data_IF_466813244140
#
_entry.id   IF_466813244140
#
_cell.length_a   1.000
_cell.length_b   1.000
_cell.length_c   1.000
_cell.angle_alpha   90.00
_cell.angle_beta   90.00
_cell.angle_gamma   90.00
#
_symmetry.space_group_name_H-M   'P 1'
#
loop_
_entity.id
_entity.type
_entity.pdbx_description
1 polymer ?
#
# COMPACT_ATOMS: atom_id res chain seq x y z
N UNK A 1 -15.25 -15.64 -8.79
CA UNK A 1 -14.11 -16.86 -9.59
C UNK A 1 -14.06 -17.65 -8.33
N UNK A 2 -15.40 -18.63 -8.94
CA UNK A 2 -15.14 -20.53 -8.37
C UNK A 2 -13.95 -20.95 -8.55
N UNK A 3 -13.51 -21.00 -7.75
CA UNK A 3 -11.88 -21.98 -7.92
C UNK A 3 -12.28 -23.29 -8.29
N UNK A 4 -12.18 -23.88 -9.06
CA UNK A 4 -12.92 -25.57 -9.35
C UNK A 4 -11.89 -26.49 -8.59
N UNK A 5 -12.54 -26.68 -7.78
CA UNK A 5 -12.19 -27.67 -6.47
C UNK A 5 -11.75 -29.19 -7.23
N UNK A 6 -12.52 -29.55 -8.31
CA UNK A 6 -12.50 -30.57 -9.06
C UNK A 6 -10.85 -31.09 -9.07
N UNK A 7 -9.92 -30.03 -9.53
CA UNK A 7 -8.88 -30.77 -9.82
C UNK A 7 -8.02 -30.27 -8.85
N UNK A 8 -8.31 -29.99 -7.51
CA UNK A 8 -7.54 -30.07 -6.40
C UNK A 8 -7.74 -31.49 -5.82
N UNK A 9 -9.13 -31.98 -6.09
CA UNK A 9 -9.08 -33.83 -5.46
C UNK A 9 -8.06 -34.56 -6.20
N UNK A 10 -7.64 -34.34 -6.88
CA UNK A 10 -6.47 -35.32 -7.96
C UNK A 10 -4.73 -34.70 -7.33
N UNK A 11 -4.82 -33.91 -6.63
CA UNK A 11 -3.55 -33.56 -5.73
C UNK A 11 -3.07 -34.70 -4.67
N UNK A 12 -2.20 -34.88 -4.53
CA UNK A 12 -1.54 -34.73 -3.15
C UNK A 12 -1.83 -34.40 -2.05
N UNK A 13 -2.07 -34.59 -0.77
CA UNK A 13 -1.91 -33.99 0.38
C UNK A 13 -1.22 -32.78 0.56
N UNK A 14 0.32 -33.35 0.15
CA UNK A 14 1.51 -32.37 0.28
C UNK A 14 1.81 -31.43 -1.16
N UNK A 15 1.17 -31.68 -2.32
CA UNK A 15 0.80 -30.83 -3.45
C UNK A 15 -0.40 -29.73 -3.03
N UNK A 16 -1.32 -30.26 -2.42
CA UNK A 16 -2.35 -29.62 -1.94
C UNK A 16 -2.09 -27.76 -1.14
N UNK A 17 -1.74 -28.91 -0.09
CA UNK A 17 -0.89 -27.92 0.97
C UNK A 17 0.10 -26.83 0.61
N UNK A 18 0.96 -27.04 -0.80
CA UNK A 18 1.81 -26.40 -0.73
C UNK A 18 1.32 -25.18 -2.18
N UNK A 19 0.21 -25.78 -2.80
CA UNK A 19 -0.50 -24.92 -3.70
C UNK A 19 -0.87 -23.59 -3.28
N UNK A 20 -2.19 -24.09 -1.59
CA UNK A 20 -2.85 -23.18 -0.99
C UNK A 20 -1.83 -22.23 -0.21
N UNK A 21 -0.77 -22.65 0.29
CA UNK A 21 0.56 -21.73 1.00
C UNK A 21 0.94 -20.57 0.03
N UNK A 22 1.29 -21.16 -1.40
CA UNK A 22 1.50 -20.65 -2.39
C UNK A 22 0.35 -19.61 -2.70
N UNK A 23 -0.33 -19.71 -3.20
CA UNK A 23 -1.53 -18.71 -3.57
C UNK A 23 -2.33 -17.79 -2.47
N UNK A 24 -2.13 -18.15 -1.20
CA UNK A 24 -2.73 -16.84 -0.28
C UNK A 24 -1.22 -16.38 0.10
N UNK A 25 0.18 -16.81 0.33
CA UNK A 25 1.24 -16.10 0.20
C UNK A 25 1.74 -15.22 -1.11
N UNK A 26 1.02 -15.27 -2.53
CA UNK A 26 0.86 -14.50 -3.73
C UNK A 26 -0.28 -13.30 -3.51
N UNK A 27 -1.46 -13.78 -3.21
CA UNK A 27 -2.46 -12.97 -3.01
C UNK A 27 -1.99 -12.03 -1.94
N UNK A 28 -1.52 -12.20 -0.51
CA UNK A 28 -1.19 -11.10 0.37
C UNK A 28 0.21 -10.47 -0.37
N UNK A 29 1.11 -10.48 -1.11
CA UNK A 29 2.11 -10.05 -1.45
C UNK A 29 2.11 -9.37 -2.50
N UNK A 30 0.10 -9.63 -3.75
CA UNK A 30 0.32 -8.93 -4.54
C UNK A 30 -0.37 -7.63 -3.95
N UNK A 31 -0.98 -7.79 -2.62
CA UNK A 31 -1.56 -6.86 -2.20
C UNK A 31 -1.14 -5.84 -1.55
N UNK A 32 0.43 -6.18 -0.63
CA UNK A 32 1.25 -5.50 -0.36
C UNK A 32 2.40 -4.33 -1.41
N UNK A 33 2.35 -5.22 -2.62
CA UNK A 33 3.14 -4.32 -3.65
C UNK A 33 2.01 -3.70 -4.15
N UNK A 34 1.15 -3.72 -4.54
CA UNK A 34 0.31 -2.81 -4.60
C UNK A 34 0.18 -1.20 -3.81
N UNK A 35 -0.38 -1.76 -2.44
CA UNK A 35 -0.65 -0.49 -1.40
C UNK A 35 0.63 0.45 -1.04
N UNK A 36 2.09 -0.35 -1.80
CA UNK A 36 3.30 0.12 -2.08
C UNK A 36 3.44 1.26 -3.08
N UNK A 37 2.72 0.75 -4.03
CA UNK A 37 2.72 1.39 -5.06
C UNK A 37 1.98 3.04 -4.83
N UNK A 38 0.76 2.52 -4.67
CA UNK A 38 -0.32 3.95 -4.60
C UNK A 38 0.48 4.45 -3.16
N UNK A 39 1.03 4.25 -2.47
CA UNK A 39 1.58 4.80 -1.30
C UNK A 39 2.69 6.25 -1.93
N UNK A 40 3.69 5.06 -2.90
CA UNK A 40 4.62 6.01 -3.73
C UNK A 40 4.06 7.10 -4.66
N UNK A 41 2.95 6.97 -4.86
CA UNK A 41 2.17 7.46 -6.21
C UNK A 41 1.66 9.11 -5.45
N UNK A 42 0.86 8.80 -3.99
CA UNK A 42 0.62 10.03 -3.90
C UNK A 42 1.66 10.87 -2.67
N UNK A 43 3.03 10.17 -2.28
CA UNK A 43 3.74 10.65 -1.82
C UNK A 43 4.77 11.44 -3.07
N UNK A 44 5.01 10.87 -4.27
CA UNK A 44 5.09 12.50 -5.32
C UNK A 44 3.98 13.34 -5.80
N UNK A 45 3.06 13.03 -5.57
CA UNK A 45 2.11 14.39 -5.79
C UNK A 45 2.28 15.25 -4.81
N UNK A 46 2.29 14.76 -3.29
CA UNK A 46 2.95 15.44 -2.32
C UNK A 46 4.19 16.61 -2.43
N UNK A 47 5.47 15.86 -2.99
CA UNK A 47 6.51 16.40 -2.96
C UNK A 47 6.23 17.33 -3.96
N UNK A 48 5.74 16.91 -5.16
CA UNK A 48 5.35 18.63 -6.43
C UNK A 48 4.67 19.39 -5.67
N UNK A 49 3.51 19.07 -4.99
CA UNK A 49 2.62 20.42 -4.30
C UNK A 49 3.34 21.42 -3.49
N UNK A 50 4.62 20.75 -2.33
CA UNK A 50 5.33 21.46 -1.82
C UNK A 50 6.29 21.83 -2.41
N UNK A 51 6.97 21.36 -3.61
CA UNK A 51 7.74 22.56 -4.77
C UNK A 51 7.52 23.14 -5.43
N UNK A 52 6.28 23.06 -5.73
CA UNK A 52 6.00 24.17 -6.93
C UNK A 52 4.93 25.51 -6.11
N UNK A 53 4.14 25.27 -4.92
CA UNK A 53 3.30 25.92 -4.07
C UNK A 53 3.84 26.30 -2.56
N UNK A 54 4.42 25.08 -1.93
CA UNK A 54 4.95 25.46 -0.62
C UNK A 54 6.40 26.54 -0.82
N UNK A 55 7.18 26.11 -1.24
CA UNK A 55 9.34 26.80 -1.62
C UNK A 55 8.56 27.83 -2.29
N UNK A 56 7.54 28.31 -3.77
CA UNK A 56 7.69 29.19 -4.28
C UNK A 56 7.25 29.92 -3.28
N UNK A 57 6.16 30.20 -2.86
CA UNK A 57 5.83 30.97 -1.32
C UNK A 57 7.29 32.21 -0.82
N UNK A 58 8.35 30.87 -0.27
CA UNK A 58 9.23 31.76 -0.50
C UNK A 58 9.97 31.92 -0.76
N UNK A 59 9.94 32.00 -2.08
CA UNK A 59 10.98 32.71 -3.49
C UNK A 59 10.30 33.77 -3.66
N UNK A 60 8.95 33.91 -3.41
CA UNK A 60 8.29 35.28 -3.76
C UNK A 60 8.43 36.32 -2.23
N UNK A 61 8.63 35.35 -1.31
CA UNK A 61 8.84 36.39 -0.29
C UNK A 61 10.37 36.87 -0.13
N UNK A 62 11.30 36.28 -0.89
CA UNK A 62 12.25 36.18 -0.95
C UNK A 62 12.72 37.81 -2.09
N UNK A 63 11.73 37.61 -3.26
CA UNK A 63 12.10 38.45 -4.37
C UNK A 63 11.07 39.78 -3.39
N UNK A 64 10.13 40.08 -2.75
CA UNK A 64 9.71 41.03 -2.07
C UNK A 64 10.40 41.65 -0.88
N UNK A 65 10.77 41.13 -0.62
CA UNK A 65 12.16 41.72 0.41
C UNK A 65 12.93 42.08 0.07
N UNK A 66 13.93 41.15 -0.97
CA UNK A 66 15.01 42.08 -1.47
C UNK A 66 14.10 43.45 -2.19
N UNK A 67 13.15 43.27 -3.16
CA UNK A 67 12.63 44.78 -3.72
C UNK A 67 12.39 45.43 -2.44
N UNK A 68 11.85 45.57 -1.18
CA UNK A 68 11.28 45.99 -0.24
C UNK A 68 12.95 47.10 -0.11
N UNK A 69 13.98 46.55 0.01
CA UNK A 69 15.01 46.47 0.73
C UNK A 69 16.12 47.36 -0.45
N UNK A 70 15.92 47.50 -1.66
CA UNK A 70 16.39 48.16 -2.22
C UNK A 70 15.64 49.45 -2.44
N UNK A 71 14.05 49.54 -2.44
CA UNK A 71 13.72 50.87 -2.53
C UNK A 71 14.23 51.32 -1.34
N UNK A 72 13.93 50.96 0.34
CA UNK A 72 14.94 50.98 1.29
C UNK A 72 15.89 51.88 1.10
N UNK A 73 17.02 51.35 0.42
CA UNK A 73 18.37 51.83 0.69
C UNK A 73 18.21 52.99 -0.65
N UNK A 74 17.55 53.10 -1.99
CA UNK A 74 17.30 54.30 -2.44
C UNK A 74 16.57 55.65 -1.95
N UNK A 75 15.57 55.26 -0.79
CA UNK A 75 15.67 56.51 0.02
C UNK A 75 16.04 57.02 1.14
N UNK A 76 17.30 55.74 1.38
CA UNK A 76 18.48 56.46 2.30
C UNK A 76 19.58 56.95 1.62
N UNK A 77 19.72 56.94 -0.30
CA UNK A 77 20.67 57.56 -1.15
C UNK A 77 19.98 59.15 -0.72
N UNK A 78 18.59 59.10 -1.11
CA UNK A 78 18.09 60.66 -1.26
C UNK A 78 17.95 61.31 0.78
N UNK A 79 17.55 60.56 1.39
CA UNK A 79 17.90 61.13 2.83
C UNK A 79 18.66 61.68 3.46
N UNK A 80 20.16 60.75 3.20
CA UNK A 80 21.40 61.03 3.98
C UNK A 80 22.19 62.09 2.92
N UNK A 81 23.22 62.62 4.11
CA UNK A 81 24.18 63.61 3.36
C UNK A 81 25.30 63.02 3.43
N UNK A 82 25.72 62.20 4.72
CA UNK A 82 26.83 61.91 5.14
C UNK A 82 27.71 60.68 4.29
N UNK A 83 28.39 61.11 3.35
CA UNK A 83 29.55 60.59 2.50
C UNK A 83 29.63 59.15 2.61
N UNK A 84 30.15 58.65 3.89
CA UNK A 84 30.65 57.52 4.22
C UNK A 84 28.99 56.54 4.54
N UNK A 85 27.93 57.08 4.99
CA UNK A 85 26.20 56.64 4.93
C UNK A 85 25.89 56.21 3.52
N UNK A 86 26.05 57.39 2.70
CA UNK A 86 25.41 57.13 1.44
C UNK A 86 26.50 55.61 0.02
N UNK A 87 27.74 56.11 0.41
CA UNK A 87 28.27 54.72 0.18
C UNK A 87 27.65 53.69 0.47
N UNK A 88 27.39 53.25 1.30
CA UNK A 88 27.13 51.94 2.09
C UNK A 88 25.90 51.79 2.00
N UNK A 89 24.91 52.67 1.80
CA UNK A 89 23.62 52.49 0.81
C UNK A 89 23.88 52.52 -0.30
N UNK A 90 24.54 53.16 -1.15
CA UNK A 90 24.76 52.36 -2.35
C UNK A 90 25.16 51.34 -2.78
N UNK A 91 25.99 50.50 -2.06
CA UNK A 91 26.45 48.80 -1.76
C UNK A 91 25.05 48.52 -1.80
N UNK A 92 24.74 48.62 -0.84
CA UNK A 92 23.36 47.92 -0.31
C UNK A 92 22.02 48.00 -1.14
N UNK A 93 22.26 48.69 -1.95
CA UNK A 93 21.04 49.01 -3.22
C UNK A 93 21.58 47.85 -4.49
N UNK A 94 22.98 48.11 -4.81
CA UNK A 94 22.99 47.51 -5.66
C UNK A 94 23.08 45.75 -5.39
N UNK A 95 23.82 45.54 -4.63
CA UNK A 95 23.69 44.16 -4.09
C UNK A 95 22.14 43.53 -3.66
N UNK A 96 21.21 44.10 -3.08
CA UNK A 96 19.89 44.26 -3.10
C UNK A 96 18.96 43.88 -4.49
N UNK A 97 19.49 44.93 -5.08
CA UNK A 97 18.78 44.62 -6.74
C UNK A 97 19.22 43.09 -7.48
N UNK A 98 20.78 43.07 -7.08
CA UNK A 98 21.26 41.85 -7.97
C UNK A 98 20.78 40.42 -7.49
N UNK A 99 20.44 40.74 -5.85
CA UNK A 99 19.54 39.51 -5.33
C UNK A 99 18.20 39.21 -5.35
N UNK A 100 17.57 40.80 -6.19
CA UNK A 100 16.11 40.65 -6.71
C UNK A 100 16.38 39.79 -7.91
N UNK A 101 16.97 40.32 -8.78
CA UNK A 101 17.25 40.22 -10.16
C UNK A 101 17.43 38.29 -10.31
N UNK A 102 18.34 37.70 -9.07
CA UNK A 102 18.47 36.57 -9.14
C UNK A 102 17.19 35.84 -8.68
N UNK A 103 16.52 36.38 -7.72
CA UNK A 103 15.26 35.47 -7.04
C UNK A 103 14.19 35.83 -7.83
N UNK A 104 14.24 36.56 -8.88
CA UNK A 104 12.90 36.75 -10.07
C UNK A 104 13.39 36.00 -10.99
N UNK A 105 14.45 35.79 -11.81
CA UNK A 105 14.49 34.62 -12.50
C UNK A 105 14.83 33.29 -11.80
N UNK A 106 14.85 33.18 -10.59
CA UNK A 106 14.73 31.59 -9.94
C UNK A 106 13.13 31.67 -10.53
N UNK A 107 12.28 32.19 -9.65
CA UNK A 107 10.55 32.26 -9.20
C UNK A 107 10.42 31.34 -10.65
N UNK A 108 10.51 32.45 -11.70
CA UNK A 108 10.30 31.62 -12.93
C UNK A 108 9.89 30.64 -13.26
N UNK A 109 10.39 29.77 -12.93
CA UNK A 109 10.37 27.86 -12.82
C UNK A 109 9.52 27.66 -12.17
N UNK A 110 8.95 28.05 -11.25
CA UNK A 110 7.41 28.30 -10.37
C UNK A 110 5.93 28.08 -10.36
N UNK A 111 6.53 29.40 -11.42
CA UNK A 111 5.18 29.76 -12.42
C UNK A 111 4.14 28.65 -13.34
N UNK A 112 3.17 27.71 -12.92
CA UNK A 112 2.78 26.82 -13.43
C UNK A 112 1.14 27.21 -14.38
N UNK A 113 0.52 27.75 -14.03
CA UNK A 113 -0.99 28.32 -14.28
C UNK A 113 -1.06 29.62 -15.48
N UNK A 114 -1.49 29.89 -15.87
CA UNK A 114 -2.11 30.99 -16.96
C UNK A 114 -2.17 32.71 -16.22
N UNK A 115 -2.62 32.06 -14.61
CA UNK A 115 -2.69 33.03 -13.93
C UNK A 115 -1.68 33.16 -13.66
N UNK A 116 -0.93 32.71 -13.03
CA UNK A 116 0.66 33.20 -12.61
C UNK A 116 1.04 33.87 -13.49
N UNK A 117 1.34 32.82 -14.40
CA UNK A 117 2.28 33.72 -15.90
C UNK A 117 1.59 35.36 -16.46
N UNK A 118 0.20 35.09 -16.12
CA UNK A 118 0.27 36.90 -16.69
C UNK A 118 0.58 37.97 -15.82
N UNK A 119 0.47 37.40 -14.57
CA UNK A 119 0.67 38.35 -13.48
C UNK A 119 2.19 38.27 -13.50
N UNK A 120 3.43 37.38 -13.48
CA UNK A 120 4.61 37.17 -13.95
C UNK A 120 4.97 38.37 -15.36
N UNK A 121 4.51 37.97 -16.10
CA UNK A 121 4.65 38.72 -17.50
C UNK A 121 4.50 40.54 -17.55
N UNK A 122 3.63 40.56 -16.29
CA UNK A 122 3.00 42.02 -16.13
C UNK A 122 3.91 42.88 -15.62
N UNK A 123 4.75 41.67 -14.35
CA UNK A 123 5.59 42.75 -13.45
C UNK A 123 6.27 42.48 -14.39
N UNK A 124 6.98 41.43 -15.04
CA UNK A 124 8.48 41.24 -15.63
C UNK A 124 8.34 43.14 -16.72
N UNK A 125 7.27 42.36 -17.43
CA UNK A 125 6.96 44.15 -18.50
C UNK A 125 7.42 45.35 -17.49
N UNK A 126 7.18 45.96 -16.82
CA UNK A 126 7.78 47.07 -16.07
C UNK A 126 9.08 47.04 -15.35
N UNK A 127 9.74 46.40 -14.92
CA UNK A 127 11.32 46.31 -14.01
C UNK A 127 11.76 47.10 -14.87
N UNK A 128 12.04 47.14 -15.94
CA UNK A 128 13.00 47.30 -16.74
C UNK A 128 12.56 49.07 -16.52
N UNK A 129 11.74 49.62 -16.94
CA UNK A 129 11.57 50.83 -16.29
C UNK A 129 11.27 51.25 -14.74
N UNK A 130 11.05 50.05 -14.06
CA UNK A 130 11.04 51.04 -12.72
C UNK A 130 12.79 50.83 -12.08
N UNK A 131 13.62 49.83 -12.73
CA UNK A 131 15.06 50.06 -12.00
C UNK A 131 15.63 51.53 -12.91
N UNK A 132 15.27 51.68 -14.39
CA UNK A 132 15.75 52.80 -14.59
C UNK A 132 15.44 53.93 -14.01
N UNK A 133 14.13 54.40 -13.49
CA UNK A 133 13.63 55.17 -12.41
C UNK A 133 14.37 55.38 -11.38
N UNK A 134 14.53 53.98 -10.46
CA UNK A 134 14.87 53.89 -9.47
C UNK A 134 16.55 54.25 -9.10
N UNK A 135 17.15 54.09 -10.33
CA UNK A 135 18.49 53.84 -10.64
C UNK A 135 18.77 55.86 -10.83
N UNK A 136 18.29 56.41 -11.30
CA UNK A 136 17.87 57.69 -11.71
C UNK A 136 17.84 58.51 -10.70
N UNK A 137 16.74 58.42 -9.89
CA UNK A 137 16.25 58.92 -8.78
C UNK A 137 17.27 59.10 -7.40
N UNK A 138 18.01 57.61 -7.20
CA UNK A 138 18.90 57.22 -6.16
C UNK A 138 20.32 57.59 -6.59
N UNK A 139 20.47 58.04 -8.09
CA UNK A 139 21.92 59.13 -8.16
C UNK A 139 21.64 60.19 -7.90
N UNK A 140 19.92 60.90 -8.55
CA UNK A 140 20.21 62.49 -8.19
C UNK A 140 20.46 62.63 -6.55
N UNK A 141 19.48 62.08 -6.02
CA UNK A 141 19.79 62.33 -4.53
C UNK A 141 21.00 61.96 -3.66
N UNK A 142 21.77 60.86 -4.07
CA UNK A 142 23.17 60.77 -3.74
C UNK A 142 24.22 61.70 -4.54
N UNK A 143 24.06 62.23 -5.44
CA UNK A 143 24.97 63.69 -5.78
C UNK A 143 24.22 64.87 -5.61
N UNK A 144 23.34 65.07 -4.71
CA UNK A 144 23.02 66.19 -4.86
C UNK A 144 23.81 67.13 -3.77
N UNK A 145 23.99 68.06 -4.30
CA UNK A 145 25.28 68.89 -3.32
C UNK A 145 24.57 70.35 -2.72
N UNK A 146 23.23 70.39 -3.10
CA UNK A 146 22.49 71.96 -2.79
C UNK A 146 21.24 71.51 -2.42
N UNK A 147 20.51 72.10 -1.45
CA UNK A 147 18.78 71.63 -1.06
C UNK A 147 18.02 71.49 -2.25
N UNK A 148 18.07 72.13 -3.30
CA UNK A 148 16.97 72.35 -4.43
C UNK A 148 17.45 71.15 -5.49
N UNK A 149 18.70 70.04 -5.33
CA UNK A 149 18.70 69.18 -6.41
C UNK A 149 17.84 67.88 -5.00
N UNK A 150 18.29 68.12 -3.86
CA UNK A 150 17.48 66.97 -3.18
C UNK A 150 15.91 67.28 -3.09
N UNK A 151 15.52 68.60 -3.06
CA UNK A 151 14.27 68.93 -3.23
C UNK A 151 13.60 67.51 -4.04
N UNK A 152 14.10 68.04 -5.50
CA UNK A 152 13.76 67.68 -6.51
C UNK A 152 13.88 66.06 -6.39
N UNK A 153 15.28 65.25 -5.96
CA UNK A 153 15.12 63.54 -5.67
C UNK A 153 13.62 62.93 -4.85
N UNK A 154 13.57 63.87 -4.19
CA UNK A 154 12.15 63.60 -2.91
C UNK A 154 10.94 63.83 -3.59
N UNK A 155 10.76 64.66 -4.15
CA UNK A 155 9.39 64.95 -5.20
C UNK A 155 9.11 64.12 -6.33
N UNK A 156 10.29 64.10 -6.57
CA UNK A 156 10.37 62.55 -7.73
C UNK A 156 10.09 60.73 -7.73
N UNK A 157 10.76 60.60 -6.33
CA UNK A 157 10.65 59.90 -5.83
C UNK A 157 9.64 59.81 -5.31
N UNK A 158 8.59 60.45 -4.75
CA UNK A 158 7.24 60.46 -3.75
C UNK A 158 6.14 60.34 -5.51
N UNK A 159 5.78 61.06 -6.47
CA UNK A 159 5.25 61.50 -7.56
C UNK A 159 5.68 60.16 -8.49
N UNK A 160 7.14 59.45 -8.79
CA UNK A 160 6.86 58.78 -9.70
C UNK A 160 7.25 57.46 -9.43
N UNK A 161 8.33 57.10 -8.36
CA UNK A 161 8.74 56.30 -8.29
C UNK A 161 7.90 55.36 -7.64
N UNK A 162 7.52 55.90 -6.40
CA UNK A 162 6.70 55.02 -5.32
C UNK A 162 5.18 54.44 -5.73
N UNK A 163 4.66 55.26 -6.59
CA UNK A 163 3.60 54.60 -7.44
C UNK A 163 3.96 53.02 -8.20
N UNK A 164 5.01 53.36 -9.19
CA UNK A 164 5.51 52.33 -9.66
C UNK A 164 5.95 51.30 -8.99
N UNK A 165 6.51 51.40 -7.84
CA UNK A 165 6.90 50.30 -6.70
C UNK A 165 5.34 49.96 -6.22
N UNK A 166 4.47 50.33 -5.85
CA UNK A 166 3.48 50.03 -5.39
C UNK A 166 2.68 49.20 -6.33
N UNK A 167 2.74 49.41 -7.57
CA UNK A 167 2.12 48.59 -8.48
C UNK A 167 3.10 47.23 -8.33
N UNK A 168 3.94 47.05 -8.73
CA UNK A 168 4.57 46.01 -8.78
C UNK A 168 4.65 45.23 -7.23
N UNK A 169 4.32 46.47 -6.29
CA UNK A 169 4.41 45.22 -5.08
C UNK A 169 3.18 44.59 -5.11
N UNK A 170 1.96 45.32 -5.33
CA UNK A 170 0.79 45.04 -5.30
C UNK A 170 0.26 43.29 -5.97
N UNK A 171 1.16 43.21 -7.10
CA UNK A 171 1.12 42.46 -7.89
C UNK A 171 1.67 40.78 -7.20
N UNK A 172 2.99 41.65 -6.99
CA UNK A 172 3.90 40.48 -6.03
C UNK A 172 3.13 39.52 -4.95
N UNK A 173 2.18 40.70 -4.34
CA UNK A 173 1.35 40.12 -3.58
C UNK A 173 0.14 39.38 -3.83
N UNK A 174 -0.23 39.99 -4.90
CA UNK A 174 -1.15 38.87 -5.57
C UNK A 174 -1.17 37.83 -6.60
N UNK A 175 0.36 37.86 -7.17
CA UNK A 175 1.15 36.67 -7.09
C UNK A 175 1.37 35.64 -6.00
N UNK A 176 1.65 36.33 -4.91
CA UNK A 176 1.60 35.67 -3.33
C UNK A 176 0.36 34.74 -3.24
N UNK A 177 -0.67 35.57 -2.78
CA UNK A 177 -2.02 35.19 -2.71
C UNK A 177 -2.25 34.21 -3.80
N UNK A 178 -2.33 33.87 -5.24
CA UNK A 178 -2.88 33.23 -6.29
C UNK A 178 -2.06 32.13 -5.54
N UNK A 179 -0.56 32.15 -5.11
CA UNK A 179 -0.12 30.41 -4.57
C UNK A 179 -0.37 29.79 -3.51
N UNK A 180 -0.85 30.75 -2.01
CA UNK A 180 -1.69 30.61 -1.51
C UNK A 180 -2.58 29.80 -1.61
N UNK A 181 -3.48 30.19 -2.44
CA UNK A 181 -5.08 29.59 -2.52
C UNK A 181 -5.09 28.36 -3.10
N UNK A 182 -4.32 28.13 -4.47
CA UNK A 182 -3.85 27.27 -5.12
C UNK A 182 -3.37 26.22 -4.39
N UNK A 183 -2.33 26.42 -3.47
CA UNK A 183 -1.47 25.71 -2.72
C UNK A 183 -2.59 24.94 -1.32
N UNK A 184 -3.64 25.40 -0.64
CA UNK A 184 -4.33 25.23 -0.08
C UNK A 184 -5.92 24.23 -0.96
N UNK A 185 -5.84 24.83 -1.85
CA UNK A 185 -6.93 24.17 -2.78
C UNK A 185 -6.15 22.71 -3.48
N UNK A 186 -4.91 22.53 -3.61
CA UNK A 186 -3.96 21.46 -3.90
C UNK A 186 -4.04 20.48 -2.23
N UNK A 187 -3.81 20.95 -1.69
CA UNK A 187 -3.91 20.07 -0.14
C UNK A 187 -4.98 19.59 0.16
N UNK A 188 -5.94 20.26 -0.03
CA UNK A 188 -7.44 19.71 0.29
C UNK A 188 -7.45 18.91 -0.48
N UNK A 189 -7.63 19.08 -1.69
CA UNK A 189 -7.83 18.05 -3.17
C UNK A 189 -6.53 16.56 -2.58
N UNK A 190 -5.62 16.72 -2.76
CA UNK A 190 -4.67 15.79 -2.19
C UNK A 190 -5.01 14.88 -0.66
N UNK A 191 -5.42 15.38 0.85
CA UNK A 191 -6.02 15.38 1.31
C UNK A 191 -6.97 14.06 0.94
N UNK A 192 -8.07 14.62 0.11
CA UNK A 192 -9.32 13.52 0.32
C UNK A 192 -8.62 12.16 -0.83
N UNK A 193 -7.72 12.76 -1.59
CA UNK A 193 -7.10 11.67 -2.27
C UNK A 193 -6.60 10.18 -1.56
N UNK A 194 -6.06 11.38 -0.57
CA UNK A 194 -4.85 10.41 0.43
C UNK A 194 -6.24 9.68 1.03
N UNK A 195 -7.21 9.51 1.63
CA UNK A 195 -8.29 9.06 2.37
C UNK A 195 -8.83 8.38 1.56
N UNK A 196 -8.94 8.54 0.29
CA UNK A 196 -10.12 7.33 -0.65
C UNK A 196 -8.33 6.39 -0.81
N UNK A 197 -7.25 6.72 -1.26
CA UNK A 197 -6.74 5.52 -1.63
C UNK A 197 -6.23 4.99 -0.26
N UNK A 198 -6.29 5.12 0.96
CA UNK A 198 -6.19 4.56 1.97
C UNK A 198 -7.57 3.82 2.39
N UNK A 199 -8.69 4.21 1.98
CA UNK A 199 -10.04 3.25 1.85
C UNK A 199 -9.63 2.47 1.23
N UNK A 200 -8.77 2.33 -0.22
CA UNK A 200 -8.88 1.60 -1.26
C UNK A 200 -7.84 -0.09 -0.59
N UNK A 201 -6.96 0.49 0.31
CA UNK A 201 -5.82 -0.05 0.58
C UNK A 201 -6.84 -1.07 1.58
N UNK A 202 -7.22 -0.39 2.56
CA UNK A 202 -8.29 -1.15 3.12
C UNK A 202 -8.88 -2.39 2.76
N UNK A 203 -9.57 -2.19 2.09
CA UNK A 203 -10.63 -2.98 1.01
C UNK A 203 -9.62 -3.81 0.54
N UNK A 204 -8.73 -3.84 -0.03
CA UNK A 204 -7.75 -4.57 -0.48
C UNK A 204 -7.57 -5.88 0.52
N UNK A 205 -7.14 -4.98 1.62
CA UNK A 205 -6.66 -6.26 2.60
C UNK A 205 -7.33 -6.76 3.65
N UNK A 206 -8.70 -6.32 3.06
CA UNK A 206 -9.94 -6.62 3.75
C UNK A 206 -10.26 -8.47 2.98
N UNK A 207 -10.32 -7.89 1.48
CA UNK A 207 -10.68 -9.02 0.06
C UNK A 207 -9.29 -10.19 0.16
N UNK A 208 -8.14 -9.35 0.66
CA UNK A 208 -7.43 -10.47 0.84
C UNK A 208 -7.19 -11.74 2.02
N UNK A 209 -7.82 -11.03 3.19
CA UNK A 209 -7.95 -12.02 4.10
C UNK A 209 -9.23 -12.87 3.94
N UNK A 210 -10.23 -12.50 3.45
CA UNK A 210 -11.56 -13.55 3.11
C UNK A 210 -11.11 -14.27 1.78
N UNK A 211 -10.10 -14.19 0.74
CA UNK A 211 -10.19 -15.04 -0.32
C UNK A 211 -8.78 -16.24 0.58
N UNK A 212 -7.74 -15.55 1.39
CA UNK A 212 -7.21 -16.35 2.16
C UNK A 212 -7.98 -17.42 2.87
N UNK A 213 -7.94 -16.85 3.92
CA UNK A 213 -9.62 -18.05 4.37
C UNK A 213 -9.89 -18.46 3.77
N UNK A 214 -10.65 -18.57 2.78
CA UNK A 214 -11.40 -19.26 2.04
C UNK A 214 -10.80 -20.66 1.35
N UNK A 215 -9.97 -20.26 0.73
CA UNK A 215 -8.80 -21.55 1.15
C UNK A 215 -8.30 -22.17 1.27
N UNK A 216 -8.14 -21.40 2.63
CA UNK A 216 -7.55 -22.31 3.63
C UNK A 216 -8.91 -23.20 4.09
N UNK A 217 -9.70 -22.38 4.23
CA UNK A 217 -10.97 -23.89 5.04
C UNK A 217 -11.21 -24.61 3.53
N UNK A 218 -11.25 -24.52 2.58
CA UNK A 218 -10.99 -25.43 1.15
C UNK A 218 -9.87 -26.42 1.37
N UNK A 219 -8.90 -26.19 1.63
CA UNK A 219 -7.75 -27.57 1.68
C UNK A 219 -8.17 -27.79 2.95
N UNK A 220 -8.52 -27.41 4.43
CA UNK A 220 -8.49 -28.01 5.61
C UNK A 220 -9.72 -28.97 5.52
N UNK A 221 -10.83 -28.62 5.28
CA UNK A 221 -12.09 -29.70 5.15
C UNK A 221 -11.80 -30.84 3.64
N UNK A 222 -10.85 -30.44 3.05
CA UNK A 222 -10.99 -31.27 1.69
C UNK A 222 -9.52 -32.33 2.77
N UNK A 223 -8.96 -32.29 3.37
CA UNK A 223 -8.30 -33.44 4.13
C UNK A 223 -8.65 -33.85 5.09
N UNK A 224 -9.19 -32.94 6.05
CA UNK A 224 -9.43 -33.42 7.35
C UNK A 224 -11.22 -34.36 7.45
N UNK A 225 -12.04 -33.92 6.69
CA UNK A 225 -12.93 -34.79 6.41
C UNK A 225 -13.13 -35.72 6.24
N UNK A 226 -12.58 -36.48 4.86
CA UNK A 226 -12.08 -37.71 4.54
C UNK A 226 -11.09 -38.03 5.73
N UNK A 227 -10.43 -38.44 6.27
CA UNK A 227 -9.77 -38.40 7.40
C UNK A 227 -10.04 -38.89 8.51
N UNK A 228 -11.18 -38.02 8.88
CA UNK A 228 -11.89 -38.36 10.30
C UNK A 228 -13.36 -39.10 9.83
N UNK A 229 -13.46 -39.26 9.25
CA UNK A 229 -14.48 -40.58 8.26
C UNK A 229 -13.98 -42.09 8.40
N UNK A 230 -12.39 -42.21 7.77
CA UNK A 230 -11.80 -43.17 7.90
C UNK A 230 -11.21 -43.67 9.00
N UNK A 231 -10.88 -42.44 10.17
CA UNK A 231 -11.09 -43.03 11.45
C UNK A 231 -11.75 -43.26 12.54
N UNK A 232 -12.99 -43.08 11.83
CA UNK A 232 -14.40 -43.21 12.48
C UNK A 232 -14.36 -45.36 12.02
N UNK A 233 -14.29 -44.94 10.89
CA UNK A 233 -14.48 -46.45 10.51
C UNK A 233 -13.29 -47.29 10.76
N UNK A 234 -12.18 -47.44 10.71
CA UNK A 234 -10.79 -48.11 11.33
C UNK A 234 -11.15 -48.32 12.79
N UNK A 235 -11.78 -47.09 13.51
CA UNK A 235 -12.59 -47.66 15.16
C UNK A 235 -13.21 -48.64 15.03
N UNK A 236 -14.61 -48.75 14.25
CA UNK A 236 -15.43 -49.83 14.17
C UNK A 236 -14.72 -51.32 13.80
N UNK A 237 -13.75 -50.88 12.44
CA UNK A 237 -13.18 -51.95 12.37
C UNK A 237 -12.30 -52.91 12.84
N UNK A 238 -11.38 -51.93 14.03
CA UNK A 238 -10.66 -52.45 15.54
C UNK A 238 -12.04 -53.28 16.15
N UNK A 239 -13.13 -53.08 16.54
CA UNK A 239 -14.19 -53.18 17.47
C UNK A 239 -14.81 -54.70 16.58
N UNK A 240 -13.96 -55.10 15.12
CA UNK A 240 -15.20 -56.57 15.28
C UNK A 240 -15.72 -56.44 14.33
N UNK A 241 -16.04 -55.18 13.56
CA UNK A 241 -17.02 -54.84 12.73
C UNK A 241 -16.37 -54.71 11.18
N UNK A 242 -16.48 -56.52 10.14
CA UNK A 242 -15.78 -56.75 9.34
C UNK A 242 -16.54 -56.42 7.79
N UNK A 243 -17.91 -55.85 8.23
CA UNK A 243 -19.12 -55.91 7.19
C UNK A 243 -19.08 -54.79 7.08
N UNK A 244 -19.21 -53.91 7.71
CA UNK A 244 -19.53 -52.30 6.70
C UNK A 244 -18.57 -51.72 6.21
N UNK A 245 -18.76 -50.71 4.95
CA UNK A 245 -18.21 -50.76 3.91
C UNK A 245 -17.28 -49.67 4.09
N UNK A 246 -16.28 -49.22 3.75
CA UNK A 246 -14.93 -48.34 4.43
C UNK A 246 -15.39 -47.00 3.27
N UNK A 247 -15.30 -45.39 3.75
CA UNK A 247 -15.63 -44.68 2.79
C UNK A 247 -15.62 -44.07 1.70
N UNK A 248 -15.82 -44.18 0.62
CA UNK A 248 -16.09 -43.96 -0.26
C UNK A 248 -15.26 -42.02 -0.89
N UNK A 249 -13.94 -41.92 -0.86
CA UNK A 249 -12.93 -41.16 -1.45
C UNK A 249 -12.63 -40.44 -2.60
N UNK A 250 -13.52 -39.63 -3.04
CA UNK A 250 -13.07 -39.14 -4.60
C UNK A 250 -12.28 -38.75 -4.69
N UNK A 251 -10.68 -38.83 -4.07
CA UNK A 251 -9.62 -38.07 -4.43
C UNK A 251 -8.62 -39.74 -4.48
N UNK A 252 -7.41 -38.83 -5.21
CA UNK A 252 -6.33 -39.84 -5.86
C UNK A 252 -4.96 -39.63 -5.10
N UNK A 253 -5.69 -38.99 -3.99
CA UNK A 253 -4.40 -38.86 -2.86
C UNK A 253 -4.08 -39.76 -2.01
N UNK A 254 -2.66 -39.59 -1.06
CA UNK A 254 -2.37 -40.53 0.43
C UNK A 254 -4.02 -40.93 0.76
N UNK A 255 -5.33 -40.27 0.70
CA UNK A 255 -5.94 -41.08 2.02
C UNK A 255 -7.26 -42.13 0.77
N UNK A 256 -6.71 -41.89 -0.18
CA UNK A 256 -7.85 -42.56 -0.96
C UNK A 256 -6.80 -44.20 -1.10
N UNK A 257 -4.95 -43.90 -0.77
CA UNK A 257 -4.30 -44.91 -0.70
C UNK A 257 -4.63 -45.81 0.51
N UNK A 258 -5.05 -44.87 1.71
CA UNK A 258 -4.94 -45.61 3.05
C UNK A 258 -6.14 -46.16 3.05
N UNK A 259 -7.47 -46.05 1.87
CA UNK A 259 -8.65 -46.72 2.22
C UNK A 259 -8.52 -47.73 1.05
N UNK A 260 -7.23 -47.69 0.42
CA UNK A 260 -7.33 -49.07 -0.55
C UNK A 260 -6.77 -49.93 0.23
N UNK A 261 -5.71 -49.82 0.98
CA UNK A 261 -5.30 -50.53 2.30
C UNK A 261 -5.76 -51.12 2.74
N UNK A 262 -6.73 -50.79 3.50
CA UNK A 262 -7.57 -50.97 4.99
C UNK A 262 -9.07 -51.58 4.06
N UNK A 263 -9.06 -51.61 2.72
CA UNK A 263 -10.30 -52.28 2.22
C UNK A 263 -9.69 -53.67 2.17
N UNK A 264 -8.18 -53.60 1.87
CA UNK A 264 -7.92 -55.36 1.71
C UNK A 264 -7.34 -55.66 2.58
N UNK A 265 -7.07 -54.75 3.93
CA UNK A 265 -7.10 -55.64 5.05
C UNK A 265 -8.42 -56.14 5.13
N UNK A 266 -9.39 -55.42 5.48
CA UNK A 266 -10.86 -55.87 5.42
C UNK A 266 -11.31 -57.22 4.79
N UNK A 267 -11.05 -57.12 3.87
CA UNK A 267 -11.29 -58.81 2.89
C UNK A 267 -10.61 -59.53 3.18
N UNK A 268 -9.11 -59.97 3.26
CA UNK A 268 -8.16 -60.83 4.33
C UNK A 268 -8.44 -61.03 5.22
N UNK A 269 -9.01 -60.42 6.34
CA UNK A 269 -9.23 -60.77 7.47
C UNK A 269 -10.62 -61.05 7.20
N UNK A 270 -11.93 -60.85 6.82
CA UNK A 270 -12.92 -61.86 6.05
C UNK A 270 -12.66 -62.82 5.89
N UNK A 271 -11.98 -63.08 4.74
CA UNK A 271 -11.64 -64.65 4.33
C UNK A 271 -10.90 -65.47 5.07
N UNK A 272 -10.15 -64.97 6.09
CA UNK A 272 -9.53 -65.99 7.03
C UNK A 272 -10.90 -66.30 7.54
N UNK A 273 -11.41 -64.92 8.27
CA UNK A 273 -12.40 -65.31 9.18
C UNK A 273 -13.79 -66.45 8.98
N UNK A 274 -13.89 -66.09 7.84
CA UNK A 274 -14.92 -67.39 6.72
C UNK A 274 -13.90 -68.25 6.71
N UNK A 275 -12.91 -68.89 6.24
CA UNK A 275 -12.17 -69.94 6.31
C UNK A 275 -12.18 -70.77 7.68
N UNK A 276 -11.70 -70.07 8.91
CA UNK A 276 -11.31 -70.51 10.03
C UNK A 276 -13.26 -70.97 10.50
N UNK A 277 -13.78 -70.18 10.56
CA UNK A 277 -15.24 -70.99 10.94
C UNK A 277 -15.74 -72.16 10.13
N UNK A 278 -15.70 -72.00 9.05
CA UNK A 278 -15.69 -73.07 7.80
C UNK A 278 -14.86 -74.65 8.14
N UNK A 279 -13.22 -74.11 8.88
CA UNK A 279 -12.92 -74.94 9.25
C UNK A 279 -13.29 -75.36 10.41
N UNK A 280 -13.63 -75.10 11.45
CA UNK A 280 -13.87 -75.15 12.59
C UNK A 280 -15.51 -76.35 12.23
N UNK A 281 -16.49 -75.46 11.77
CA UNK A 281 -17.54 -76.57 10.99
C UNK A 281 -18.00 -77.85 10.81
N UNK A 282 -16.07 -77.93 9.95
CA UNK A 282 -16.07 -79.59 9.49
C UNK A 282 -15.48 -80.57 10.51
N UNK A 283 -14.65 -79.80 11.40
CA UNK A 283 -13.92 -80.39 12.50
C UNK A 283 -14.98 -80.58 13.45
N UNK A 284 -15.82 -79.93 13.97
CA UNK A 284 -17.37 -79.88 14.81
C UNK A 284 -18.05 -81.73 14.29
N UNK A 285 -18.38 -81.31 12.88
CA UNK A 285 -18.70 -82.37 11.66
C UNK A 285 -18.18 -83.92 12.44
N UNK A 286 -16.87 -83.96 12.31
CA UNK A 286 -15.82 -84.80 11.86
C UNK A 286 -16.37 -85.39 13.32
N UNK A 287 -16.04 -84.77 14.65
CA UNK A 287 -15.89 -85.23 16.25
C UNK A 287 -17.27 -85.79 16.34
N UNK A 288 -18.28 -85.22 15.99
CA UNK A 288 -19.61 -85.85 16.10
C UNK A 288 -19.36 -87.09 15.19
N UNK A 289 -19.68 -87.05 14.04
CA UNK A 289 -19.13 -88.27 13.42
C UNK A 289 -18.43 -89.61 14.11
N UNK A 290 -17.55 -88.95 14.51
CA UNK A 290 -16.29 -90.37 15.18
C UNK A 290 -17.41 -90.37 16.40
N UNK A 291 -17.75 -89.53 17.53
CA UNK A 291 -18.32 -90.31 18.50
C UNK A 291 -19.73 -90.89 18.07
N UNK A 292 -20.40 -90.48 17.23
CA UNK A 292 -21.67 -91.81 17.02
C UNK A 292 -21.14 -92.53 16.34
N UNK A 293 -19.92 -93.18 15.71
CA UNK A 293 -19.00 -94.10 15.09
C UNK A 293 -18.88 -95.30 15.94
N UNK A 294 -18.12 -94.27 17.41
CA UNK A 294 -17.22 -95.39 18.06
C UNK A 294 -17.39 -95.66 19.60
N UNK A 295 -18.88 -95.02 20.08
CA UNK A 295 -20.01 -94.79 20.95
C UNK A 295 -18.59 -93.95 22.30
N UNK A 296 -17.75 -93.20 22.23
CA UNK A 296 -16.85 -92.86 22.67
C UNK A 296 -17.05 -91.74 23.94
N UNK A 297 -17.26 -91.92 25.07
CA UNK A 297 -18.06 -90.82 25.33
C UNK A 297 -17.06 -89.89 25.77
N UNK A 298 -17.11 -88.42 25.01
CA UNK A 298 -16.22 -87.39 24.73
C UNK A 298 -16.94 -86.64 25.78
N UNK A 299 -15.99 -86.30 26.64
CA UNK A 299 -16.66 -84.82 28.37
C UNK A 299 -17.45 -83.98 27.39
N UNK A 300 -18.56 -83.85 27.69
CA UNK A 300 -19.48 -82.31 27.37
C UNK A 300 -18.71 -81.23 27.02
N UNK A 301 -17.76 -80.53 27.84
CA UNK A 301 -16.77 -79.29 27.76
C UNK A 301 -16.23 -79.29 26.35
N UNK A 302 -15.59 -80.36 25.73
CA UNK A 302 -15.19 -80.22 24.19
C UNK A 302 -16.10 -79.55 23.38
N UNK A 303 -17.26 -79.67 23.54
CA UNK A 303 -19.21 -79.80 22.46
C UNK A 303 -19.02 -78.22 23.01
N UNK A 304 -19.11 -77.77 24.38
CA UNK A 304 -19.58 -76.62 24.62
C UNK A 304 -18.65 -75.31 24.17
N UNK A 305 -16.76 -75.58 23.95
CA UNK A 305 -15.97 -75.41 23.46
C UNK A 305 -16.66 -74.46 22.29
N UNK A 306 -16.81 -75.04 20.91
CA UNK A 306 -16.91 -74.84 19.77
C UNK A 306 -18.42 -73.63 19.67
N UNK A 307 -19.26 -73.89 20.54
CA UNK A 307 -20.59 -72.81 20.60
C UNK A 307 -19.74 -71.17 21.00
N UNK A 308 -18.98 -71.82 21.97
CA UNK A 308 -18.36 -69.78 22.69
C UNK A 308 -17.61 -69.04 21.63
N UNK A 309 -17.14 -70.49 20.76
CA UNK A 309 -16.29 -69.50 19.75
C UNK A 309 -16.47 -68.91 18.44
N UNK A 310 -17.80 -69.05 18.05
CA UNK A 310 -18.48 -68.89 16.87
C UNK A 310 -19.38 -68.14 17.11
N UNK A 311 -19.55 -67.23 18.36
CA UNK A 311 -20.49 -66.05 18.74
C UNK A 311 -19.26 -65.01 18.96
#
# INVERSE_FOLDING_TARGET
MKLDMSKWKALSIKNRLKKGFRLTTFVASASGVIAGILMILVSMRYSSALTFYGFSQGDIGKVMVTFSETRSATRALIGYTASDTLSKMSDTHDSKKESFQKYWKELQSSIKTDEEQAIYDDINSKLDSYWSLDDEIGQLGRNATDPETQKEAEERAVAELAPAYDDIYQQLVALMDTKVTDGDNLSKRLSLVSYAVFGIVIVIIVSSYFISMKIGDGVAVGISKPLDELKQRLRTFAQGDLEAPFPAVDSQDEIADMVGVAKTWQQTLRLSYLTLTSFLERWQKEIIQFHQTWKINIPEILLDFSWQCVR
#
